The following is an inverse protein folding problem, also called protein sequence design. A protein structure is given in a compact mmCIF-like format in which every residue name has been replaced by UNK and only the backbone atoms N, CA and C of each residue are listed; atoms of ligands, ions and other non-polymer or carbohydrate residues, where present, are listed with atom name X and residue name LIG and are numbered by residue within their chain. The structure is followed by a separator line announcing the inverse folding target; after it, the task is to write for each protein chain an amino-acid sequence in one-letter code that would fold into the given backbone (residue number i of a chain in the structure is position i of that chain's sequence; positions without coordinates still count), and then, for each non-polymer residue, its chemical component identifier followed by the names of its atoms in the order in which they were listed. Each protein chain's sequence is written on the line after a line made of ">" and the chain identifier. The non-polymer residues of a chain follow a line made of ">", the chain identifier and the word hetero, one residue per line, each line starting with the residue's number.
data_IF_862987507051
#
_entry.id   IF_862987507051
#
_cell.length_a   1.000
_cell.length_b   1.000
_cell.length_c   1.000
_cell.angle_alpha   90.00
_cell.angle_beta   90.00
_cell.angle_gamma   90.00
#
_symmetry.space_group_name_H-M   'P 1'
#
loop_
_entity.id
_entity.type
_entity.pdbx_description
1 polymer ?
#
# COMPACT_ATOMS: atom_id res chain seq x y z
N UNK A 1 16.14 -23.09 -22.90
CA UNK A 1 14.74 -23.36 -21.99
C UNK A 1 14.43 -24.94 -22.56
N UNK A 2 14.27 -25.16 -23.39
CA UNK A 2 13.07 -26.27 -23.55
C UNK A 2 13.75 -27.49 -23.22
N UNK A 3 14.68 -27.61 -23.33
CA UNK A 3 15.66 -28.86 -23.03
C UNK A 3 15.43 -29.45 -21.72
N UNK A 4 15.40 -28.48 -21.04
CA UNK A 4 15.25 -28.11 -19.07
C UNK A 4 14.41 -28.02 -18.38
N UNK A 5 13.50 -27.41 -18.93
CA UNK A 5 11.80 -27.32 -18.99
C UNK A 5 10.97 -27.96 -19.03
N UNK A 6 11.07 -29.11 -20.28
CA UNK A 6 9.67 -29.57 -20.88
C UNK A 6 9.90 -31.20 -20.59
N UNK A 7 10.93 -31.17 -19.38
CA UNK A 7 10.45 -32.77 -18.80
C UNK A 7 9.42 -32.36 -17.56
N UNK A 8 9.19 -30.86 -17.04
CA UNK A 8 8.45 -31.00 -16.16
C UNK A 8 7.30 -31.18 -16.40
N UNK A 9 6.30 -32.39 -15.62
CA UNK A 9 5.00 -32.73 -15.97
C UNK A 9 4.03 -31.92 -15.64
N UNK A 10 3.14 -31.40 -16.31
CA UNK A 10 2.01 -30.71 -16.09
C UNK A 10 0.86 -31.29 -15.78
N UNK A 11 0.55 -31.24 -13.97
CA UNK A 11 -0.57 -31.70 -12.98
C UNK A 11 -1.94 -31.40 -13.88
N UNK A 12 -1.87 -30.25 -14.19
CA UNK A 12 -3.04 -30.06 -14.18
C UNK A 12 -4.17 -29.36 -13.32
N UNK A 13 -2.95 -29.01 -11.88
CA UNK A 13 -3.38 -27.94 -10.79
C UNK A 13 -4.31 -26.96 -10.94
N UNK A 14 -5.59 -26.59 -10.63
CA UNK A 14 -6.08 -26.03 -9.86
C UNK A 14 -4.94 -24.66 -8.99
N UNK A 15 -5.12 -23.42 -9.83
CA UNK A 15 -4.78 -22.13 -8.96
C UNK A 15 -5.57 -22.41 -7.62
N UNK A 16 -4.60 -21.72 -6.44
CA UNK A 16 -5.09 -21.64 -5.64
C UNK A 16 -5.76 -20.53 -5.70
N UNK A 17 -6.97 -20.10 -4.76
CA UNK A 17 -7.76 -18.58 -3.93
C UNK A 17 -7.98 -18.79 -3.15
N UNK A 18 -8.36 -17.93 -2.35
CA UNK A 18 -8.61 -17.52 -0.74
C UNK A 18 -9.91 -16.94 -1.03
N UNK A 19 -10.91 -17.20 -0.84
CA UNK A 19 -12.37 -16.32 -1.01
C UNK A 19 -12.46 -15.49 0.25
N UNK A 20 -12.23 -15.75 1.84
CA UNK A 20 -12.20 -15.30 2.55
C UNK A 20 -10.69 -14.50 3.13
N UNK A 21 -11.37 -13.61 3.99
CA UNK A 21 -9.97 -13.10 4.31
C UNK A 21 -9.26 -13.17 5.81
N UNK A 22 -8.16 -13.10 6.00
CA UNK A 22 -7.58 -13.61 7.29
C UNK A 22 -7.89 -12.79 7.97
N UNK A 23 -8.58 -11.59 8.43
CA UNK A 23 -9.07 -10.56 9.24
C UNK A 23 -10.51 -10.61 9.31
N UNK A 24 -11.76 -11.25 9.64
CA UNK A 24 -12.90 -10.80 9.87
C UNK A 24 -13.24 -9.73 10.95
N UNK A 25 -14.45 -9.72 11.13
CA UNK A 25 -15.10 -8.95 12.23
C UNK A 25 -14.81 -8.84 13.83
N UNK A 26 -13.92 -10.48 14.31
CA UNK A 26 -13.50 -10.39 15.24
C UNK A 26 -11.79 -9.79 15.45
N UNK A 27 -11.67 -9.63 14.43
CA UNK A 27 -9.80 -8.89 14.17
C UNK A 27 -10.21 -7.52 14.10
N UNK A 28 -11.07 -6.93 13.48
CA UNK A 28 -11.31 -5.46 13.04
C UNK A 28 -11.93 -4.82 14.21
N UNK A 29 -11.87 -3.55 14.19
CA UNK A 29 -12.83 -2.73 15.08
C UNK A 29 -11.62 -2.50 16.22
N UNK A 30 -10.31 -3.30 16.30
CA UNK A 30 -9.62 -3.72 17.56
C UNK A 30 -8.68 -2.26 17.46
N UNK A 31 -7.70 -2.19 18.70
CA UNK A 31 -6.50 -1.63 19.21
C UNK A 31 -5.71 -2.46 19.64
N UNK A 32 -4.49 -2.89 18.96
CA UNK A 32 -3.33 -3.44 19.16
C UNK A 32 -1.97 -3.12 19.90
N UNK A 33 -1.82 -2.90 21.20
CA UNK A 33 -0.81 -2.41 21.42
C UNK A 33 0.80 -3.17 21.75
N UNK A 34 1.66 -2.70 21.18
CA UNK A 34 3.05 -3.69 20.56
C UNK A 34 4.07 -3.12 21.40
N UNK A 35 4.78 -3.95 22.45
CA UNK A 35 6.30 -3.43 22.78
C UNK A 35 7.45 -3.80 21.53
N UNK A 36 7.87 -3.09 21.38
CA UNK A 36 8.66 -3.79 19.91
C UNK A 36 10.25 -3.78 20.72
N UNK A 37 10.99 -4.45 19.79
CA UNK A 37 12.45 -4.74 20.53
C UNK A 37 13.32 -3.28 19.90
N UNK A 38 12.84 -2.22 19.67
CA UNK A 38 14.10 -1.24 19.39
C UNK A 38 13.18 -0.47 19.37
N UNK A 39 13.91 0.67 19.81
CA UNK A 39 12.78 2.31 20.44
C UNK A 39 12.54 2.86 19.10
N UNK A 40 11.33 2.64 19.09
CA UNK A 40 10.33 3.52 18.09
C UNK A 40 8.93 3.63 18.33
N UNK A 41 8.04 4.46 18.06
CA UNK A 41 7.10 4.89 17.92
C UNK A 41 6.23 5.11 16.47
N UNK A 42 5.24 4.01 16.25
CA UNK A 42 4.81 4.17 15.23
C UNK A 42 2.90 3.38 14.97
N UNK A 43 2.46 4.08 14.47
CA UNK A 43 0.94 4.04 13.98
C UNK A 43 0.66 3.22 13.18
N UNK A 44 0.40 1.92 12.95
CA UNK A 44 -0.08 1.37 11.97
C UNK A 44 -2.18 1.74 11.94
N UNK A 45 -2.48 1.75 10.86
CA UNK A 45 -3.67 2.01 10.52
C UNK A 45 -4.00 0.59 9.25
N UNK A 46 -4.37 -0.44 9.65
CA UNK A 46 -4.38 -1.25 8.71
C UNK A 46 -6.28 -1.60 8.40
N UNK A 47 -6.50 -1.75 7.18
CA UNK A 47 -7.76 -2.10 6.80
C UNK A 47 -7.27 -3.80 5.43
N UNK A 48 -8.26 -4.58 5.98
CA UNK A 48 -8.86 -5.47 5.48
C UNK A 48 -9.42 -5.21 3.70
N UNK A 49 -8.67 -5.76 2.76
CA UNK A 49 -8.90 -5.32 1.53
C UNK A 49 -9.42 -6.56 0.70
N UNK A 50 -10.43 -6.60 -0.50
CA UNK A 50 -10.10 -7.30 -1.56
C UNK A 50 -8.63 -7.58 -2.29
N UNK A 51 -8.32 -8.03 -2.93
CA UNK A 51 -7.67 -8.33 -4.04
C UNK A 51 -7.40 -7.01 -5.09
N UNK A 52 -6.78 -6.22 -5.29
CA UNK A 52 -6.94 -5.61 -6.51
C UNK A 52 -6.35 -5.62 -7.49
N UNK A 53 -4.94 -6.50 -7.36
CA UNK A 53 -3.94 -7.02 -8.42
C UNK A 53 -4.74 -7.61 -9.52
N UNK A 54 -6.03 -8.04 -10.07
CA UNK A 54 -6.49 -8.05 -11.18
C UNK A 54 -7.04 -6.89 -11.84
N UNK A 55 -7.04 -5.82 -11.18
CA UNK A 55 -7.09 -4.46 -11.84
C UNK A 55 -5.87 -3.84 -11.42
N UNK A 56 -4.83 -4.23 -12.04
CA UNK A 56 -3.39 -3.62 -12.13
C UNK A 56 -2.75 -2.48 -13.08
N UNK A 57 -4.13 -2.52 -14.07
CA UNK A 57 -4.18 -1.68 -15.28
C UNK A 57 -4.78 -0.05 -14.66
N UNK A 58 -5.44 -0.11 -13.62
CA UNK A 58 -5.89 1.19 -12.89
C UNK A 58 -5.62 1.01 -11.34
N UNK A 59 -4.94 0.53 -10.50
CA UNK A 59 -4.33 0.59 -9.83
C UNK A 59 -4.76 1.75 -8.72
N UNK A 60 -6.13 1.30 -8.06
CA UNK A 60 -6.70 2.20 -7.46
C UNK A 60 -6.17 2.41 -5.96
N UNK A 61 -5.52 1.45 -5.31
CA UNK A 61 -4.67 1.59 -4.42
C UNK A 61 -3.58 2.56 -4.49
N UNK A 62 -2.90 2.68 -5.59
CA UNK A 62 -2.05 3.22 -5.73
C UNK A 62 -2.11 5.18 -5.91
N UNK A 63 -3.38 5.14 -6.71
CA UNK A 63 -4.35 6.52 -6.33
C UNK A 63 -4.64 6.97 -5.21
N UNK A 64 -5.02 6.13 -4.08
CA UNK A 64 -5.21 6.32 -2.55
C UNK A 64 -4.31 6.86 -1.86
N UNK A 65 -2.55 6.03 -1.95
CA UNK A 65 -1.74 5.93 -1.46
C UNK A 65 -1.09 7.16 -1.87
N UNK A 66 -1.01 7.67 -3.23
CA UNK A 66 -0.59 9.07 -3.44
C UNK A 66 -1.02 10.52 -3.10
N UNK A 67 -2.65 10.10 -2.73
CA UNK A 67 -3.08 11.20 -2.08
C UNK A 67 -2.92 11.63 -0.71
N UNK A 68 -3.00 10.07 0.21
CA UNK A 68 -2.50 9.81 1.53
C UNK A 68 -1.26 10.48 2.09
N UNK A 69 -0.57 10.45 0.99
CA UNK A 69 1.16 10.29 1.35
C UNK A 69 1.16 11.98 1.03
N UNK A 70 0.78 12.72 0.17
CA UNK A 70 0.72 13.96 -0.46
C UNK A 70 1.68 14.36 0.99
N UNK A 71 2.70 15.47 0.62
CA UNK A 71 3.27 16.48 1.91
C UNK A 71 2.82 18.12 1.33
N UNK A 72 2.02 18.48 0.37
CA UNK A 72 1.86 19.47 -0.41
C UNK A 72 1.20 20.68 1.08
N UNK A 73 0.69 21.86 0.97
CA UNK A 73 -0.18 22.59 1.80
C UNK A 73 -1.51 22.20 2.23
N UNK A 74 -2.10 21.67 3.03
CA UNK A 74 -3.28 21.41 3.43
C UNK A 74 -3.33 19.45 3.31
N UNK A 75 -2.42 18.69 3.24
CA UNK A 75 -2.30 17.77 3.04
C UNK A 75 -2.38 17.07 4.71
N UNK A 76 -2.69 15.90 4.96
CA UNK A 76 -2.55 15.16 5.96
C UNK A 76 -1.44 15.46 6.77
N UNK A 77 -0.38 14.87 5.93
CA UNK A 77 1.27 14.88 6.34
C UNK A 77 1.22 16.40 6.84
N UNK A 78 1.04 17.06 5.68
CA UNK A 78 1.25 18.83 6.42
C UNK A 78 0.51 19.32 7.64
N UNK A 79 -0.30 18.54 8.40
CA UNK A 79 -1.36 19.02 9.19
C UNK A 79 -0.23 18.23 10.47
N UNK A 80 -0.09 17.33 10.44
CA UNK A 80 0.67 16.50 11.19
C UNK A 80 1.98 16.45 11.82
N UNK A 81 2.82 16.88 10.47
CA UNK A 81 3.71 17.75 11.40
C UNK A 81 3.89 18.96 11.75
N UNK A 82 2.72 19.97 11.46
CA UNK A 82 2.48 21.09 11.93
C UNK A 82 2.16 21.09 12.95
N UNK A 83 1.76 19.81 14.06
CA UNK A 83 1.60 19.50 15.13
C UNK A 83 2.73 18.88 15.95
N UNK A 84 3.60 18.93 15.11
CA UNK A 84 4.56 17.80 16.17
C UNK A 84 4.47 16.78 16.33
N UNK A 85 3.70 15.97 15.30
CA UNK A 85 3.09 14.92 15.82
C UNK A 85 3.62 13.85 15.03
N UNK A 86 4.54 13.98 13.71
CA UNK A 86 4.84 12.94 13.02
C UNK A 86 6.34 13.44 12.69
N UNK A 87 7.09 12.35 12.75
CA UNK A 87 8.22 12.69 12.47
C UNK A 87 9.29 13.24 11.36
N UNK A 88 8.73 12.04 10.09
CA UNK A 88 9.27 12.11 8.78
C UNK A 88 7.52 12.10 8.26
N UNK A 89 7.61 11.06 7.51
CA UNK A 89 6.35 10.50 6.32
C UNK A 89 5.17 9.74 6.86
N UNK A 90 4.04 9.83 5.98
CA UNK A 90 3.01 9.22 5.94
C UNK A 90 3.27 7.75 4.98
N UNK A 91 3.05 6.72 4.86
CA UNK A 91 3.58 5.72 3.79
C UNK A 91 2.19 4.83 3.86
N UNK A 92 1.59 5.09 3.00
CA UNK A 92 0.34 4.58 2.71
C UNK A 92 0.53 3.72 1.98
N UNK A 93 -0.28 2.18 1.55
CA UNK A 93 0.21 1.07 0.52
C UNK A 93 -1.01 0.23 0.28
N UNK A 94 -1.31 -0.52 -0.85
CA UNK A 94 -1.89 -1.51 -0.51
C UNK A 94 -1.04 -2.66 -1.02
N UNK A 95 -1.29 -3.82 -0.35
CA UNK A 95 -0.53 -4.93 0.14
C UNK A 95 -0.95 -6.17 -0.39
N UNK A 96 -1.37 -7.04 -1.52
CA UNK A 96 -1.34 -8.74 -1.75
C UNK A 96 -0.98 -9.45 -0.76
N UNK A 97 -1.74 -10.34 -0.28
CA UNK A 97 -1.35 -11.09 1.05
C UNK A 97 -1.49 -12.54 0.58
N UNK A 98 -2.85 -12.64 -0.32
CA UNK A 98 -3.08 -14.21 -1.30
C UNK A 98 -3.74 -13.81 -2.27
N UNK A 99 -3.97 -14.46 -3.30
CA UNK A 99 -5.03 -14.93 -4.28
C UNK A 99 -6.23 -14.79 -3.94
N UNK A 100 -7.12 -13.46 -3.69
CA UNK A 100 -8.06 -13.33 -3.20
C UNK A 100 -8.52 -12.20 -2.57
N UNK A 101 -7.58 -11.72 -1.36
CA UNK A 101 -7.57 -10.81 -0.26
C UNK A 101 -5.75 -9.68 -0.45
N UNK A 102 -6.09 -9.26 -0.05
CA UNK A 102 -4.79 -7.76 0.08
C UNK A 102 -5.23 -7.40 1.60
N UNK A 103 -4.46 -6.30 1.68
CA UNK A 103 -4.61 -5.06 2.40
C UNK A 103 -4.81 -3.95 2.30
N UNK A 104 -4.94 -3.00 3.03
CA UNK A 104 -4.46 -1.18 2.93
C UNK A 104 -3.91 -0.63 4.23
N UNK A 105 -2.96 -0.14 3.84
CA UNK A 105 -2.35 0.13 5.19
C UNK A 105 -1.37 1.78 5.34
N UNK A 106 -1.84 2.56 6.16
CA UNK A 106 -1.47 3.76 6.93
C UNK A 106 -0.04 3.29 7.61
N UNK A 107 1.26 3.85 7.56
CA UNK A 107 1.89 3.30 8.65
C UNK A 107 2.51 4.95 8.71
N UNK A 108 2.98 5.52 9.65
CA UNK A 108 3.58 6.57 10.24
C UNK A 108 3.99 6.54 11.97
N UNK A 109 5.44 7.33 11.65
CA UNK A 109 6.08 7.49 12.73
C UNK A 109 6.17 8.72 13.69
N UNK A 110 6.11 8.56 14.65
CA UNK A 110 5.71 9.18 15.45
C UNK A 110 6.46 9.97 16.80
N UNK A 111 6.34 11.42 16.55
CA UNK A 111 6.72 11.81 17.63
C UNK A 111 6.39 11.57 19.27
N UNK A 112 7.22 11.25 20.49
CA UNK A 112 6.53 11.63 21.42
C UNK A 112 5.30 12.40 21.99
N UNK A 113 5.12 13.46 21.17
CA UNK A 113 3.55 14.26 21.56
C UNK A 113 2.86 13.50 20.41
N UNK A 114 3.00 13.09 19.57
CA UNK A 114 2.35 12.01 18.37
C UNK A 114 1.72 10.88 19.34
N UNK A 115 2.24 10.28 19.50
CA UNK A 115 2.01 9.10 20.44
C UNK A 115 1.10 9.43 21.62
N UNK A 116 1.18 10.41 22.24
CA UNK A 116 -0.43 11.12 23.38
C UNK A 116 -1.24 11.14 22.39
N UNK A 117 -1.65 11.64 21.26
CA UNK A 117 -2.82 12.56 20.33
C UNK A 117 -2.97 11.60 19.17
N UNK A 118 -2.83 10.10 20.06
CA UNK A 118 -3.21 8.93 18.74
C UNK A 118 -4.96 9.26 18.54
N UNK A 119 -5.69 9.31 18.86
CA UNK A 119 -6.72 9.29 18.76
C UNK A 119 -7.20 10.69 18.37
N UNK A 120 -6.69 12.01 18.17
CA UNK A 120 -6.83 12.81 17.01
C UNK A 120 -6.62 12.70 16.03
N UNK A 121 -4.49 11.72 15.55
CA UNK A 121 -4.39 11.43 14.56
C UNK A 121 -5.51 10.92 13.64
N UNK A 122 -6.10 9.89 13.95
CA UNK A 122 -6.96 9.03 13.52
C UNK A 122 -8.17 9.23 13.44
N UNK A 123 -8.75 10.56 13.63
CA UNK A 123 -9.34 11.54 13.59
C UNK A 123 -9.38 12.35 12.52
N UNK A 124 -8.15 12.79 12.52
CA UNK A 124 -7.61 13.96 11.22
C UNK A 124 -7.64 12.90 10.00
N UNK A 125 -7.43 11.78 10.12
CA UNK A 125 -7.16 10.60 9.23
C UNK A 125 -8.19 10.56 8.27
N UNK A 126 -9.34 10.08 9.35
CA UNK A 126 -10.77 9.82 8.85
C UNK A 126 -11.71 11.13 8.75
N UNK A 127 -11.50 12.61 8.89
CA UNK A 127 -11.75 13.65 8.72
C UNK A 127 -11.21 13.91 7.10
N UNK A 128 -9.81 13.33 6.66
CA UNK A 128 -9.36 13.84 5.73
C UNK A 128 -9.57 12.94 4.79
N UNK A 129 -10.07 11.90 4.70
CA UNK A 129 -10.69 10.89 3.97
C UNK A 129 -11.65 11.03 3.69
N UNK A 130 -12.61 11.67 4.65
CA UNK A 130 -13.94 12.37 4.18
C UNK A 130 -13.78 13.71 2.95
N UNK A 131 -13.09 14.39 3.14
CA UNK A 131 -13.25 15.56 2.60
C UNK A 131 -12.25 14.91 1.19
N UNK A 132 -11.38 14.56 1.06
CA UNK A 132 -10.44 14.51 0.05
C UNK A 132 -11.04 13.39 -1.05
N UNK A 133 -11.94 12.32 -0.36
CA UNK A 133 -12.18 11.34 -1.35
C UNK A 133 -13.69 10.90 -0.99
N UNK A 134 -14.60 11.37 -0.46
CA UNK A 134 -15.71 10.83 -0.42
C UNK A 134 -16.21 12.60 -1.08
N UNK A 135 -16.03 13.40 -0.64
CA UNK A 135 -16.92 14.70 -1.27
C UNK A 135 -16.38 15.20 -2.28
N UNK A 136 -14.85 15.34 -2.68
CA UNK A 136 -14.26 15.65 -4.10
C UNK A 136 -14.83 14.58 -5.49
N UNK A 137 -14.88 13.74 -4.36
CA UNK A 137 -14.70 12.33 -5.78
C UNK A 137 -13.53 12.14 -6.52
N UNK A 138 -12.84 11.19 -6.86
CA UNK A 138 -11.48 10.93 -7.86
C UNK A 138 -11.71 11.37 -8.77
N UNK A 139 -10.55 11.88 -9.24
CA UNK A 139 -10.19 13.20 -10.36
C UNK A 139 -9.25 12.80 -11.25
N UNK A 140 -10.05 12.72 -12.63
CA UNK A 140 -8.90 12.14 -13.63
C UNK A 140 -7.28 12.65 -13.92
N UNK A 141 -7.45 13.58 -14.00
CA UNK A 141 -6.13 14.53 -14.20
C UNK A 141 -4.93 14.55 -12.74
N UNK A 142 -5.66 13.40 -11.35
CA UNK A 142 -4.75 13.29 -10.67
C UNK A 142 -3.89 11.73 -10.77
N UNK A 143 -4.84 10.97 -11.32
CA UNK A 143 -4.89 9.35 -11.85
C UNK A 143 -3.60 9.84 -13.10
N UNK A 144 -4.00 10.81 -13.98
CA UNK A 144 -3.10 11.02 -15.34
C UNK A 144 -1.65 11.53 -14.70
N UNK A 145 -1.78 12.55 -13.51
CA UNK A 145 -0.19 12.60 -12.93
C UNK A 145 -0.03 11.77 -12.42
N UNK A 146 -0.08 10.60 -11.34
CA UNK A 146 0.86 9.54 -11.35
C UNK A 146 0.83 8.99 -12.34
N UNK A 147 0.07 8.77 -13.37
CA UNK A 147 0.57 7.87 -14.20
C UNK A 147 1.91 8.49 -15.46
N UNK A 148 1.79 9.86 -15.48
CA UNK A 148 2.97 10.30 -15.68
C UNK A 148 4.23 10.01 -14.96
N UNK A 149 4.27 10.15 -13.16
CA UNK A 149 5.28 9.94 -12.39
C UNK A 149 5.86 8.84 -12.70
N UNK A 150 5.04 8.29 -12.40
CA UNK A 150 5.58 6.77 -12.92
C UNK A 150 5.81 5.97 -14.12
N UNK A 151 5.76 6.70 -15.37
CA UNK A 151 6.31 6.63 -16.66
C UNK A 151 7.48 7.39 -16.74
N UNK A 152 7.61 8.78 -16.05
CA UNK A 152 8.94 9.08 -16.29
C UNK A 152 9.73 8.09 -15.25
N UNK A 153 9.37 7.77 -14.11
CA UNK A 153 10.49 6.64 -13.02
C UNK A 153 10.60 5.83 -13.71
N UNK A 154 9.87 4.72 -14.43
CA UNK A 154 10.43 3.85 -15.46
C UNK A 154 11.23 4.16 -16.47
N UNK A 155 10.85 5.30 -17.70
CA UNK A 155 11.65 5.64 -18.35
C UNK A 155 12.99 5.88 -18.38
N UNK A 156 13.39 6.48 -16.98
CA UNK A 156 14.73 7.29 -16.54
C UNK A 156 15.58 6.04 -15.09
N UNK A 157 14.34 4.81 -14.90
CA UNK A 157 15.42 4.12 -13.55
C UNK A 157 16.83 3.85 -14.51
N UNK A 158 17.69 4.72 -14.44
CA UNK A 158 19.46 3.82 -14.24
C UNK A 158 19.70 3.21 -12.93
N UNK A 159 18.99 2.92 -11.91
CA UNK A 159 18.71 2.24 -10.75
C UNK A 159 17.56 2.03 -10.29
N UNK A 160 16.91 0.89 -10.41
CA UNK A 160 15.83 0.62 -10.29
C UNK A 160 15.51 0.78 -8.74
N UNK A 161 16.51 0.41 -7.59
CA UNK A 161 16.64 1.04 -6.60
C UNK A 161 16.04 2.21 -6.01
N UNK A 162 16.07 2.96 -6.91
CA UNK A 162 16.09 4.87 -6.37
C UNK A 162 15.03 5.36 -7.25
N UNK A 163 13.70 5.62 -6.49
CA UNK A 163 12.67 6.61 -6.39
C UNK A 163 11.65 5.85 -6.39
N UNK A 164 11.28 4.96 -5.99
CA UNK A 164 9.68 4.56 -5.72
C UNK A 164 9.04 5.64 -4.51
N UNK A 165 7.98 6.77 -4.64
CA UNK A 165 7.66 7.00 -3.80
C UNK A 165 6.59 6.61 -2.57
N UNK A 166 6.51 5.30 -2.71
CA UNK A 166 5.67 4.21 -1.67
C UNK A 166 6.18 2.88 -1.27
N UNK A 167 7.69 3.20 -0.95
CA UNK A 167 8.38 2.57 -0.46
C UNK A 167 8.22 0.69 -0.47
N UNK A 168 7.48 0.34 -1.25
CA UNK A 168 6.93 -0.82 -1.73
C UNK A 168 7.74 -1.43 -4.04
N UNK A 169 8.87 -1.90 -3.66
CA UNK A 169 9.48 -1.70 -4.96
C UNK A 169 10.07 -3.15 -5.02
N UNK A 170 9.01 -3.82 -6.17
CA UNK A 170 9.27 -4.83 -6.92
C UNK A 170 9.92 -4.31 -8.16
N UNK A 171 11.10 -3.01 -7.93
CA UNK A 171 11.84 -2.47 -9.69
C UNK A 171 13.29 -3.19 -9.48
N UNK A 172 13.41 -3.43 -10.58
CA UNK A 172 13.62 -4.84 -11.94
C UNK A 172 15.11 -4.18 -11.82
N UNK A 173 16.10 -4.39 -10.80
CA UNK A 173 18.09 -4.42 -11.01
C UNK A 173 18.14 -5.04 -12.35
N UNK A 174 18.38 -4.90 -13.18
CA UNK A 174 18.84 -4.53 -14.40
C UNK A 174 20.71 -4.77 -14.17
N UNK A 175 21.43 -4.23 -13.36
CA UNK A 175 22.41 -4.79 -12.73
C UNK A 175 22.84 -5.58 -12.04
N UNK A 176 21.85 -6.43 -11.48
CA UNK A 176 22.02 -7.63 -10.49
C UNK A 176 21.32 -8.87 -11.50
N UNK A 177 21.40 -9.81 -12.66
CA UNK A 177 20.87 -10.62 -13.30
C UNK A 177 20.20 -11.48 -12.15
N UNK A 178 20.59 -12.23 -11.24
CA UNK A 178 19.98 -12.68 -10.36
C UNK A 178 18.59 -12.50 -9.72
N UNK A 179 18.93 -10.99 -8.97
CA UNK A 179 17.39 -10.42 -8.72
C UNK A 179 16.90 -10.25 -9.81
N UNK A 180 16.78 -9.48 -10.76
CA UNK A 180 16.33 -8.97 -12.46
C UNK A 180 15.34 -10.64 -12.37
N UNK A 181 15.93 -11.71 -12.68
CA UNK A 181 15.25 -12.80 -13.05
C UNK A 181 14.35 -13.35 -11.83
N UNK A 182 14.19 -13.41 -10.15
CA UNK A 182 13.84 -13.79 -8.98
C UNK A 182 12.95 -12.92 -9.05
N UNK A 183 12.80 -11.73 -9.23
CA UNK A 183 11.76 -10.29 -9.51
C UNK A 183 10.73 -10.66 -10.82
N UNK A 184 11.18 -10.81 -11.72
CA UNK A 184 10.31 -11.14 -12.68
C UNK A 184 9.91 -12.52 -13.03
N UNK A 185 10.19 -13.82 -12.55
CA UNK A 185 9.74 -14.59 -12.49
C UNK A 185 8.25 -14.98 -11.67
N UNK A 186 8.35 -14.37 -10.55
CA UNK A 186 7.05 -14.00 -9.60
C UNK A 186 6.24 -13.41 -10.87
N UNK A 187 6.08 -12.52 -11.09
CA UNK A 187 5.53 -11.43 -12.15
C UNK A 187 4.61 -12.21 -13.41
N UNK A 188 5.56 -13.09 -13.55
CA UNK A 188 4.82 -13.93 -15.26
C UNK A 188 3.53 -14.72 -14.11
N UNK A 189 3.27 -14.63 -12.97
CA UNK A 189 2.04 -15.07 -12.69
C UNK A 189 0.59 -14.31 -12.47
N UNK A 190 0.97 -12.86 -12.20
CA UNK A 190 -0.04 -11.91 -11.94
C UNK A 190 -0.23 -11.44 -13.66
N UNK A 191 0.66 -11.26 -14.53
CA UNK A 191 0.90 -10.04 -15.38
C UNK A 191 0.54 -10.52 -16.65
N UNK A 192 0.58 -10.42 -17.94
CA UNK A 192 0.69 -10.88 -19.43
C UNK A 192 2.09 -10.52 -19.66
N UNK A 193 2.43 -11.62 -20.64
CA UNK A 193 4.38 -11.41 -21.07
C UNK A 193 4.19 -10.40 -21.71
N UNK A 194 3.02 -9.36 -22.12
CA UNK A 194 3.18 -8.18 -22.57
C UNK A 194 3.28 -7.14 -21.52
N UNK A 195 3.13 -7.35 -20.15
CA UNK A 195 3.05 -6.41 -19.09
C UNK A 195 3.99 -6.34 -18.28
N UNK A 196 4.74 -7.64 -18.22
CA UNK A 196 4.92 -7.60 -17.22
C UNK A 196 6.42 -7.20 -16.66
N UNK A 197 6.96 -6.65 -17.77
CA UNK A 197 7.89 -5.63 -17.48
C UNK A 197 7.45 -3.97 -16.87
N UNK A 198 6.29 -4.25 -17.16
CA UNK A 198 5.51 -2.36 -16.99
C UNK A 198 4.86 -2.26 -16.01
N UNK A 199 3.82 -3.59 -15.91
CA UNK A 199 2.68 -3.49 -14.91
C UNK A 199 2.73 -3.23 -12.99
N UNK A 200 3.97 -4.10 -13.28
CA UNK A 200 4.73 -3.62 -11.62
C UNK A 200 5.24 -2.13 -11.33
N UNK A 201 5.83 -1.68 -12.70
CA UNK A 201 5.82 0.12 -12.22
C UNK A 201 4.68 0.83 -12.90
N UNK A 202 4.63 0.34 -13.75
CA UNK A 202 3.97 1.74 -14.76
C UNK A 202 2.14 1.68 -14.91
N UNK A 203 2.24 0.58 -15.00
CA UNK A 203 0.64 0.21 -16.09
C UNK A 203 -0.57 1.00 -15.19
N UNK A 204 -1.30 2.26 -15.14
CA UNK A 204 -2.31 2.91 -15.02
C UNK A 204 -2.84 3.23 -16.15
N UNK A 205 -3.29 2.95 -17.48
CA UNK A 205 -3.81 3.73 -18.37
C UNK A 205 -5.25 3.84 -17.93
N UNK A 206 -6.29 3.29 -17.38
CA UNK A 206 -7.43 3.10 -17.12
C UNK A 206 -7.75 4.03 -16.03
N UNK A 207 -8.34 5.16 -15.67
CA UNK A 207 -9.06 5.63 -14.88
C UNK A 207 -10.32 5.10 -14.24
N UNK A 208 -10.25 4.38 -13.08
CA UNK A 208 -11.44 3.15 -12.91
C UNK A 208 -12.00 4.56 -11.41
N UNK A 209 -12.50 5.21 -11.43
CA UNK A 209 -12.90 5.92 -10.66
C UNK A 209 -14.03 5.47 -9.50
N UNK A 210 -14.40 3.70 -10.12
CA UNK A 210 -15.83 3.06 -9.05
C UNK A 210 -14.77 2.40 -8.58
N UNK A 211 -13.38 1.99 -8.75
CA UNK A 211 -12.76 0.94 -7.93
C UNK A 211 -12.12 1.62 -6.82
N UNK A 212 -11.36 3.32 -7.16
CA UNK A 212 -11.43 3.94 -6.33
C UNK A 212 -12.18 4.20 -4.88
N UNK A 213 -13.18 4.70 -5.31
CA UNK A 213 -14.52 4.76 -4.29
C UNK A 213 -14.54 2.94 -3.30
N UNK A 214 -14.88 1.92 -4.17
CA UNK A 214 -15.06 0.72 -3.60
C UNK A 214 -13.71 0.48 -2.40
N UNK A 215 -12.47 0.62 -3.30
CA UNK A 215 -11.32 0.82 -1.68
C UNK A 215 -11.65 2.19 -0.97
N UNK A 216 -11.93 3.37 -0.90
CA UNK A 216 -12.07 4.26 0.10
C UNK A 216 -13.53 3.98 1.20
N UNK A 217 -14.20 2.91 0.28
CA UNK A 217 -15.51 3.04 0.91
C UNK A 217 -15.02 1.56 2.62
N UNK A 218 -14.04 1.33 2.22
CA UNK A 218 -13.66 0.03 2.96
C UNK A 218 -12.68 0.60 4.25
N UNK A 219 -11.90 2.05 3.65
CA UNK A 219 -11.53 2.74 4.71
C UNK A 219 -12.27 3.43 5.60
N UNK A 220 -12.81 2.58 6.71
CA UNK A 220 -14.08 3.29 7.86
C UNK A 220 -13.62 2.55 9.16
N UNK A 221 -13.79 3.14 10.02
CA UNK A 221 -13.59 2.62 11.89
C UNK A 221 -13.86 1.36 11.91
N UNK A 222 -15.22 0.86 11.23
CA UNK A 222 -15.61 -0.43 11.45
C UNK A 222 -14.48 -1.80 10.71
N UNK A 223 -14.18 -0.99 10.01
CA UNK A 223 -12.94 -2.78 9.03
C UNK A 223 -11.57 -1.94 9.91
N UNK A 224 -11.53 -1.21 10.28
CA UNK A 224 -9.57 -0.81 10.83
C UNK A 224 -9.28 -1.61 11.92
N UNK A 225 -8.37 -2.18 11.94
CA UNK A 225 -7.27 -2.85 12.97
C UNK A 225 -6.37 -1.78 12.99
N UNK A 226 -6.31 -0.82 14.46
CA UNK A 226 -5.19 0.07 15.08
C UNK A 226 -3.89 -0.62 15.29
N UNK A 227 -2.59 -0.48 15.07
CA UNK A 227 -1.43 -1.48 15.89
C UNK A 227 -1.12 -0.13 16.17
N UNK A 228 -0.19 0.01 17.72
CA UNK A 228 0.38 1.12 17.82
C UNK A 228 1.88 0.05 18.98
N UNK A 229 3.10 0.89 18.16
CA UNK A 229 4.28 0.14 18.80
C UNK A 229 4.84 0.94 19.39
N UNK A 230 5.17 0.46 20.40
CA UNK A 230 6.07 1.95 21.03
C UNK A 230 6.73 0.83 22.06
N UNK A 231 7.72 1.70 23.36
CA UNK A 231 8.28 0.75 24.22
C UNK A 231 7.92 1.48 25.59
N UNK A 232 6.90 2.50 25.14
CA UNK A 232 6.34 3.09 26.14
C UNK A 232 5.24 2.31 26.77
N UNK A 233 4.55 0.86 26.47
CA UNK A 233 4.10 -0.40 26.81
C UNK A 233 4.24 -1.29 27.56
N UNK A 234 5.65 -1.05 27.72
CA UNK A 234 6.64 -1.88 28.43
C UNK A 234 6.35 -2.04 29.87
N UNK A 235 5.75 -3.74 30.38
CA UNK A 235 5.13 -3.22 31.95
C UNK A 235 3.81 -2.61 31.82
N UNK A 236 3.03 -2.27 31.47
CA UNK A 236 1.76 -1.82 31.43
C UNK A 236 1.57 -3.10 30.85
N UNK A 237 0.53 -3.34 32.39
CA UNK A 237 -0.64 -4.31 31.98
C UNK A 237 -1.93 -4.29 31.12
N UNK A 238 -2.51 -5.56 30.52
CA UNK A 238 -3.58 -5.72 29.87
C UNK A 238 -4.84 -4.93 30.63
#
# INVERSE_FOLDING_TARGET
>A
VLPRFNQIKNKSLPSLYWPEHAYGPEQVGKRVNVVPVKDLRKLYLYFPTPDFLPHYNSKPEHYVSHLLGHEGSGSLVFELKRRGWLVNDLVAAGQPLACGFASFSIEMELTEEGLKNLDEIIALFFEYLHVTLKNIQPQEWIHREVEKLNNIHFRFAENPNEGSLNGHNFLIDKKNPDEYVSSLSPSLHYYSLKDVLVAPVTSMPDFKPQLIKDLVSLLNPKNLLVIVASKEYEGTLI
#
